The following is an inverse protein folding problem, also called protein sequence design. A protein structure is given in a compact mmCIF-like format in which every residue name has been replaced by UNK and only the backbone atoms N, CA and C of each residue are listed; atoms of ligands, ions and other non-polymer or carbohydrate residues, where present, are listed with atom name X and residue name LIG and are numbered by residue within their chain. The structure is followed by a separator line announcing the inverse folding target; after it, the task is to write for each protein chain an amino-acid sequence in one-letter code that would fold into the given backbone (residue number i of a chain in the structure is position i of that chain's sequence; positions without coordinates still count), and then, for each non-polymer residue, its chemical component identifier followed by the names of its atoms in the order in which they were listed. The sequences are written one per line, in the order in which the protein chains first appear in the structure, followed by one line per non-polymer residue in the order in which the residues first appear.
data_IF_491985081661
#
_entry.id   IF_491985081661
#
_cell.length_a   1.000
_cell.length_b   1.000
_cell.length_c   1.000
_cell.angle_alpha   90.00
_cell.angle_beta   90.00
_cell.angle_gamma   90.00
#
_symmetry.space_group_name_H-M   'P 1'
#
loop_
_entity.id
_entity.type
_entity.pdbx_description
1 polymer ?
#
# COMPACT_ATOMS: atom_id res chain seq x y z
N UNK A 1 2.37 16.61 -6.48
CA UNK A 1 1.25 15.99 -5.83
C UNK A 1 1.42 14.89 -4.90
N UNK A 2 0.56 15.08 -3.91
CA UNK A 2 0.44 13.48 -3.42
C UNK A 2 -1.06 12.70 -4.10
N UNK A 3 -0.78 11.52 -4.46
CA UNK A 3 -1.75 11.01 -5.35
C UNK A 3 -2.85 10.79 -4.77
N UNK A 4 -4.05 11.13 -5.36
CA UNK A 4 -5.15 11.30 -4.46
C UNK A 4 -6.21 9.88 -5.19
N UNK A 5 -5.85 8.90 -5.54
CA UNK A 5 -6.50 8.05 -5.57
C UNK A 5 -5.43 6.69 -6.69
N UNK A 6 -4.97 6.14 -4.89
CA UNK A 6 -4.09 4.57 -5.26
C UNK A 6 -4.79 3.23 -5.83
N UNK A 7 -4.77 2.84 -7.04
CA UNK A 7 -5.70 1.98 -7.82
C UNK A 7 -4.50 0.99 -7.57
N UNK A 8 -3.18 0.84 -7.93
CA UNK A 8 -2.70 -0.45 -7.82
C UNK A 8 -1.38 -0.30 -6.47
N UNK A 9 -1.11 -1.67 -5.94
CA UNK A 9 -0.18 -1.47 -4.80
C UNK A 9 0.59 -2.77 -5.14
N UNK A 10 1.53 -2.81 -5.39
CA UNK A 10 3.19 -3.68 -5.31
C UNK A 10 3.82 -3.54 -4.00
N UNK A 11 4.00 -4.94 -3.78
CA UNK A 11 5.34 -4.87 -2.85
C UNK A 11 6.30 -5.36 -3.43
N UNK A 12 7.43 -5.09 -3.92
CA UNK A 12 8.83 -5.69 -4.74
C UNK A 12 9.72 -5.88 -3.66
N UNK A 13 10.48 -7.20 -3.95
CA UNK A 13 12.14 -7.35 -3.58
C UNK A 13 13.22 -6.45 -4.14
N UNK A 14 14.31 -7.25 -3.22
CA UNK A 14 15.50 -5.93 -3.97
C UNK A 14 15.83 -5.83 -4.91
N UNK A 15 15.22 -7.18 -5.66
CA UNK A 15 15.55 -6.97 -7.54
C UNK A 15 14.32 -6.57 -8.50
N UNK A 16 13.46 -6.27 -8.08
CA UNK A 16 12.37 -5.85 -8.38
C UNK A 16 11.57 -6.52 -8.55
N UNK A 17 11.14 -7.81 -8.22
CA UNK A 17 10.28 -8.36 -8.59
C UNK A 17 9.42 -8.88 -7.67
N UNK A 18 7.90 -8.49 -8.37
CA UNK A 18 6.84 -8.49 -7.30
C UNK A 18 6.09 -9.76 -6.59
N UNK A 19 6.36 -9.28 -5.33
CA UNK A 19 6.33 -10.31 -3.93
C UNK A 19 4.63 -10.75 -3.49
N UNK A 20 3.82 -9.25 -3.53
CA UNK A 20 2.62 -9.40 -3.80
C UNK A 20 1.85 -8.18 -4.55
N UNK A 21 0.66 -8.13 -4.87
CA UNK A 21 0.11 -7.26 -6.08
C UNK A 21 -0.99 -7.02 -5.19
N UNK A 22 -1.73 -5.77 -4.89
CA UNK A 22 -3.14 -5.70 -4.42
C UNK A 22 -3.40 -4.44 -5.57
N UNK A 23 -4.61 -5.08 -6.30
CA UNK A 23 -5.28 -4.80 -7.16
C UNK A 23 -6.46 -3.53 -6.60
N UNK A 24 -7.18 -2.50 -7.19
CA UNK A 24 -7.90 -1.65 -7.32
C UNK A 24 -9.12 -2.70 -6.23
N UNK A 25 -9.70 -3.47 -6.89
CA UNK A 25 -11.12 -4.39 -6.04
C UNK A 25 -10.59 -4.17 -4.44
N UNK A 26 -9.38 -4.95 -4.21
CA UNK A 26 -8.24 -5.18 -3.00
C UNK A 26 -8.80 -3.92 -1.66
N UNK A 27 -7.90 -3.09 -2.84
CA UNK A 27 -7.60 -1.72 -1.97
C UNK A 27 -9.13 -0.74 -1.84
N UNK A 28 -9.96 -1.09 -2.93
CA UNK A 28 -11.58 -0.53 -2.53
C UNK A 28 -12.20 -1.53 -1.17
N UNK A 29 -11.46 -2.53 -1.08
CA UNK A 29 -12.31 -3.54 -0.44
C UNK A 29 -11.89 -3.16 1.00
N UNK A 30 -10.45 -2.78 1.03
CA UNK A 30 -9.49 -2.24 2.37
C UNK A 30 -11.22 -1.77 3.92
N UNK A 31 -11.42 -2.73 4.72
CA UNK A 31 -12.05 -1.89 6.06
C UNK A 31 -11.32 -0.65 6.46
N UNK A 32 -12.17 0.44 6.88
CA UNK A 32 -12.34 1.69 7.18
C UNK A 32 -11.57 1.23 8.42
N UNK A 33 -11.24 0.72 9.05
CA UNK A 33 -10.77 0.10 10.65
C UNK A 33 -8.94 -0.57 10.75
N UNK A 34 -8.35 -0.45 9.19
CA UNK A 34 -7.74 -0.83 8.65
C UNK A 34 -6.85 0.64 8.59
N UNK A 35 -7.34 1.88 8.62
CA UNK A 35 -6.35 3.20 8.37
C UNK A 35 -6.61 3.69 9.67
N UNK A 36 -5.47 3.96 10.42
CA UNK A 36 -5.06 4.75 11.35
C UNK A 36 -4.94 6.11 10.92
N UNK A 37 -5.54 7.31 10.77
CA UNK A 37 -5.19 8.16 10.33
C UNK A 37 -4.46 9.33 11.75
N UNK A 38 -3.54 9.50 11.59
CA UNK A 38 -3.04 10.34 12.62
C UNK A 38 -3.43 12.05 12.97
N UNK A 39 -4.19 12.27 11.69
CA UNK A 39 -4.71 13.52 11.69
C UNK A 39 -6.47 13.45 11.57
N UNK A 40 -7.36 14.79 12.34
CA UNK A 40 -8.61 14.83 12.32
C UNK A 40 -9.34 15.38 10.88
N UNK A 41 -8.75 15.87 10.19
CA UNK A 41 -9.36 15.92 9.13
C UNK A 41 -8.67 15.71 7.98
N UNK A 42 -7.13 15.58 7.78
CA UNK A 42 -6.66 15.14 6.23
C UNK A 42 -6.37 13.60 6.67
N UNK A 43 -7.30 12.62 6.37
CA UNK A 43 -7.52 11.37 6.23
C UNK A 43 -7.52 10.92 5.25
N UNK A 44 -6.44 9.71 5.27
CA UNK A 44 -6.69 8.30 4.30
C UNK A 44 -8.01 7.33 4.62
N UNK A 45 -8.68 6.90 3.18
CA UNK A 45 -9.89 6.41 3.41
C UNK A 45 -10.12 5.51 1.91
N UNK A 46 -10.40 4.56 1.53
CA UNK A 46 -11.38 4.07 0.78
C UNK A 46 -11.71 4.74 -0.21
N UNK A 47 -11.71 4.94 -1.35
CA UNK A 47 -13.24 5.29 -2.40
C UNK A 47 -13.04 3.67 -3.43
N UNK A 48 -14.18 4.96 -4.23
CA UNK A 48 -14.28 3.35 -5.53
C UNK A 48 -13.41 2.66 -6.09
N UNK A 49 -12.31 4.00 -6.12
CA UNK A 49 -11.09 3.69 -7.00
C UNK A 49 -9.53 3.18 -6.02
N UNK A 50 -9.74 2.67 -5.40
CA UNK A 50 -8.69 1.85 -4.03
C UNK A 50 -8.68 2.92 -3.11
N UNK A 51 -7.05 3.46 -2.52
CA UNK A 51 -7.35 4.66 -1.52
C UNK A 51 -7.11 6.04 -2.01
N UNK A 52 -7.74 7.06 -1.08
CA UNK A 52 -7.76 8.12 -1.37
C UNK A 52 -7.25 8.64 -0.22
N UNK A 53 -6.28 9.68 -0.54
CA UNK A 53 -5.90 10.53 0.74
C UNK A 53 -5.47 11.97 0.44
N UNK A 54 -5.92 13.20 0.66
CA UNK A 54 -5.67 14.24 1.00
C UNK A 54 -4.49 14.80 1.26
N UNK A 55 -3.79 15.47 0.37
CA UNK A 55 -2.60 16.41 0.36
C UNK A 55 -2.61 16.86 2.04
N UNK A 56 -1.05 16.43 2.71
CA UNK A 56 -0.82 16.78 4.06
C UNK A 56 -1.48 15.98 5.22
N UNK A 57 -1.91 14.77 4.62
CA UNK A 57 -2.61 13.53 5.90
C UNK A 57 -1.02 12.61 5.77
N UNK A 58 -1.09 11.94 7.21
CA UNK A 58 -0.37 11.08 7.65
C UNK A 58 -1.69 9.85 8.05
N UNK A 59 -1.36 8.92 7.80
CA UNK A 59 -1.92 7.47 8.11
C UNK A 59 -0.88 5.97 7.99
N UNK A 60 -0.90 5.34 9.54
CA UNK A 60 -0.51 3.81 9.11
C UNK A 60 -1.83 3.09 8.47
N UNK A 61 -1.73 2.64 7.66
CA UNK A 61 -2.32 1.71 6.62
C UNK A 61 -1.92 0.68 7.00
N UNK A 62 -3.07 -0.70 7.36
CA UNK A 62 -2.96 -2.28 7.24
C UNK A 62 -3.08 -2.56 6.13
N UNK A 63 -2.92 -3.11 4.84
CA UNK A 63 -2.61 -4.17 3.84
C UNK A 63 -3.43 -5.24 4.39
N UNK A 64 -4.50 -5.98 3.61
CA UNK A 64 -5.17 -7.20 3.79
C UNK A 64 -3.97 -7.88 3.20
N UNK A 65 -3.97 -9.38 4.01
CA UNK A 65 -3.16 -10.10 3.82
C UNK A 65 -3.09 -10.46 1.98
N UNK A 66 -1.99 -10.27 1.36
CA UNK A 66 -1.51 -10.51 -0.04
C UNK A 66 -1.20 -12.43 -0.34
N UNK A 67 -1.49 -12.48 -1.22
CA UNK A 67 -0.89 -13.42 -2.38
C UNK A 67 0.22 -13.29 -2.27
N UNK A 68 1.40 -14.11 -1.72
CA UNK A 68 2.68 -13.97 -2.15
C UNK A 68 2.68 -14.56 -3.63
N UNK A 69 3.93 -14.05 -4.20
CA UNK A 69 3.63 -14.31 -5.98
C UNK A 69 4.73 -15.57 -5.82
N UNK A 70 4.91 -16.44 -6.77
CA UNK A 70 6.40 -17.16 -6.76
C UNK A 70 6.57 -18.39 -5.94
N UNK A 71 5.05 -18.54 -4.77
CA UNK A 71 5.49 -19.88 -4.14
C UNK A 71 6.09 -19.16 -2.63
N UNK A 72 6.41 -18.41 -2.46
CA UNK A 72 7.06 -18.34 -1.08
C UNK A 72 5.84 -17.85 -0.01
N UNK A 73 6.20 -19.06 1.08
CA UNK A 73 5.48 -18.41 1.97
C UNK A 73 5.74 -17.76 2.92
N UNK A 74 6.66 -16.78 3.16
CA UNK A 74 6.89 -15.38 3.28
C UNK A 74 7.39 -14.47 2.79
N UNK A 75 8.15 -13.28 3.16
CA UNK A 75 8.07 -12.10 2.85
C UNK A 75 9.81 -12.51 2.85
N UNK A 76 10.81 -12.03 2.09
CA UNK A 76 12.09 -12.20 2.13
C UNK A 76 12.98 -11.22 3.43
N UNK A 77 14.19 -11.58 3.59
CA UNK A 77 14.50 -10.76 4.89
C UNK A 77 15.10 -9.71 4.48
N UNK A 78 15.27 -9.73 2.80
CA UNK A 78 15.75 -8.76 2.42
C UNK A 78 15.10 -7.15 2.30
N UNK A 79 15.20 -6.26 1.73
CA UNK A 79 14.65 -4.73 1.68
C UNK A 79 13.95 -5.25 0.66
N UNK A 80 12.28 -4.45 0.56
CA UNK A 80 11.39 -4.74 0.13
C UNK A 80 11.01 -2.95 -0.34
N UNK A 81 10.61 -2.84 -1.43
CA UNK A 81 10.19 -1.60 -1.78
C UNK A 81 8.69 -1.56 -1.82
N UNK A 82 7.86 -0.53 -1.38
CA UNK A 82 6.08 -0.21 -1.39
C UNK A 82 6.41 0.43 -2.99
N UNK A 83 5.22 0.20 -3.89
CA UNK A 83 4.95 0.95 -5.26
C UNK A 83 3.67 0.97 -5.13
N UNK A 84 3.51 1.98 -5.37
CA UNK A 84 1.79 2.28 -5.84
C UNK A 84 1.77 3.35 -6.84
N UNK A 85 0.67 3.08 -7.22
CA UNK A 85 0.46 3.77 -8.89
C UNK A 85 -1.09 4.57 -8.43
N UNK A 86 -1.37 5.62 -9.14
CA UNK A 86 -2.44 5.93 -8.87
C UNK A 86 -3.14 5.83 -10.15
N UNK A 87 -4.57 6.45 -10.21
CA UNK A 87 -5.40 6.27 -11.08
C UNK A 87 -4.74 7.48 -12.41
N UNK A 88 -4.12 7.99 -11.98
CA UNK A 88 -3.45 9.42 -13.71
C UNK A 88 -2.55 8.07 -14.14
N UNK A 89 -1.73 7.02 -13.34
CA UNK A 89 -0.47 6.13 -13.88
C UNK A 89 0.49 6.66 -13.11
N UNK A 90 0.62 7.64 -12.58
CA UNK A 90 1.98 8.08 -11.45
C UNK A 90 2.37 7.36 -10.57
N UNK A 91 3.51 6.68 -10.38
CA UNK A 91 3.81 5.68 -9.97
C UNK A 91 4.89 6.15 -8.47
N UNK A 92 4.66 5.82 -7.72
CA UNK A 92 5.44 6.40 -5.91
C UNK A 92 5.83 4.77 -5.48
N UNK A 93 7.18 4.92 -5.16
CA UNK A 93 7.50 4.10 -4.44
C UNK A 93 8.67 4.49 -3.13
N UNK A 94 8.61 3.71 -2.21
CA UNK A 94 9.32 3.78 -0.68
C UNK A 94 9.42 2.27 -0.13
N UNK A 95 11.10 2.59 0.12
CA UNK A 95 11.08 1.70 0.85
C UNK A 95 11.01 1.34 2.05
N UNK A 96 10.10 -0.05 2.25
CA UNK A 96 9.84 -0.58 3.64
C UNK A 96 11.07 -0.68 4.55
N UNK A 97 10.73 -0.41 5.42
CA UNK A 97 11.80 -1.44 6.95
C UNK A 97 10.55 -2.14 7.91
N UNK A 98 11.04 -3.30 7.93
CA UNK A 98 10.57 -4.37 8.82
C UNK A 98 10.67 -4.13 9.98
N UNK A 99 9.59 -3.96 10.96
CA UNK A 99 9.07 -3.47 12.11
C UNK A 99 9.22 -5.39 12.87
N UNK A 100 9.98 -5.79 13.86
CA UNK A 100 9.65 -6.71 14.84
C UNK A 100 8.42 -6.83 15.50
N UNK A 101 7.34 -7.98 15.08
CA UNK A 101 6.82 -7.94 16.08
C UNK A 101 6.99 -8.03 17.65
N UNK A 102 6.35 -7.42 18.23
CA UNK A 102 6.44 -7.17 19.55
C UNK A 102 5.54 -8.53 20.54
#
# INVERSE_FOLDING_TARGET
EAPEHIMDAWLKDAGGNALVHWDTAMLSAIPAGSFRNDYAYNKFTTGHYGIQAIVGSAATLTFPAGTLTGGNDRIPDGPVTLVLRDAEGYTFSTPLRRVPAE
#
